data_IF_819087965483
#
_entry.id   IF_819087965483
#
_cell.length_a   1.000
_cell.length_b   1.000
_cell.length_c   1.000
_cell.angle_alpha   90.00
_cell.angle_beta   90.00
_cell.angle_gamma   90.00
#
_symmetry.space_group_name_H-M   'P 1'
#
loop_
_entity.id
_entity.type
_entity.pdbx_description
1 polymer ?
#
# COMPACT_ATOMS: atom_id res chain seq x y z
N UNK A 1 -9.58 3.46 -4.88
CA UNK A 1 -9.94 1.92 -4.68
C UNK A 1 -8.71 1.90 -3.52
N UNK A 2 -7.46 2.63 -3.53
CA UNK A 2 -6.29 2.09 -2.91
C UNK A 2 -6.64 2.81 -1.18
N UNK A 3 -7.02 4.40 -1.17
CA UNK A 3 -7.30 4.87 -0.02
C UNK A 3 -8.45 3.76 0.56
N UNK A 4 -9.64 3.27 -0.16
CA UNK A 4 -10.83 2.61 0.53
C UNK A 4 -10.17 1.55 1.00
N UNK A 5 -9.33 0.90 0.25
CA UNK A 5 -8.44 -0.51 0.67
C UNK A 5 -7.70 -0.98 1.85
N UNK A 6 -6.53 0.76 1.92
CA UNK A 6 -6.00 0.91 3.25
C UNK A 6 -6.78 1.12 4.26
N UNK A 7 -8.32 1.51 4.35
CA UNK A 7 -8.56 1.60 5.58
C UNK A 7 -9.52 0.94 6.28
N UNK A 8 -9.56 -0.49 5.55
CA UNK A 8 -10.25 -1.43 5.75
C UNK A 8 -9.38 -2.51 6.40
N UNK A 9 -8.03 -2.43 5.96
CA UNK A 9 -7.24 -3.41 6.73
C UNK A 9 -6.37 -2.37 7.93
N UNK A 10 -6.73 -2.65 9.45
CA UNK A 10 -7.05 -2.28 10.00
C UNK A 10 -5.52 -2.62 11.05
N UNK A 11 -4.81 -3.48 10.41
CA UNK A 11 -3.47 -3.96 11.20
C UNK A 11 -1.97 -3.98 10.36
N UNK A 12 -2.01 -2.49 10.44
CA UNK A 12 -0.81 -2.06 9.68
C UNK A 12 0.33 -1.94 10.88
N UNK A 13 0.29 -2.29 11.99
CA UNK A 13 1.02 -1.89 13.22
C UNK A 13 2.45 -3.39 12.89
N UNK A 14 1.84 -4.54 11.97
CA UNK A 14 3.01 -5.68 12.34
C UNK A 14 4.17 -5.22 10.61
N UNK A 15 5.01 -5.35 10.79
CA UNK A 15 6.21 -4.95 9.40
C UNK A 15 5.51 -6.02 8.89
N UNK A 16 5.41 -7.36 8.97
CA UNK A 16 5.21 -8.47 7.94
C UNK A 16 3.63 -8.31 7.19
N UNK A 17 2.79 -7.35 7.64
CA UNK A 17 1.89 -7.34 7.17
C UNK A 17 1.70 -5.67 6.28
N UNK A 18 2.44 -4.79 6.90
CA UNK A 18 2.85 -3.63 5.67
C UNK A 18 3.30 -4.46 4.34
N UNK A 19 4.64 -5.57 4.55
CA UNK A 19 5.06 -5.86 3.38
C UNK A 19 4.18 -6.81 2.33
N UNK A 20 3.33 -7.49 3.07
CA UNK A 20 1.97 -8.14 2.23
C UNK A 20 0.90 -6.93 1.76
N UNK A 21 0.81 -6.06 2.14
CA UNK A 21 -0.34 -5.03 1.94
C UNK A 21 0.52 -4.07 0.44
N UNK A 22 1.99 -3.88 0.71
CA UNK A 22 3.14 -3.11 -0.56
C UNK A 22 2.65 -4.17 -1.08
N UNK A 23 3.13 -5.25 -1.30
CA UNK A 23 3.03 -6.47 -2.41
C UNK A 23 1.57 -6.67 -3.12
N UNK A 24 0.74 -6.62 -2.78
CA UNK A 24 -0.52 -6.65 -3.30
C UNK A 24 -0.88 -5.34 -3.40
N UNK A 25 -0.54 -4.15 -3.42
CA UNK A 25 -0.90 -3.24 -3.91
C UNK A 25 -0.43 -2.65 -5.50
N UNK A 26 1.05 -2.98 -5.51
CA UNK A 26 2.23 -2.43 -6.54
C UNK A 26 1.82 -3.74 -7.41
N UNK A 27 1.24 -5.11 -7.11
CA UNK A 27 0.70 -5.94 -8.10
C UNK A 27 -1.02 -5.66 -8.86
N UNK A 28 -1.63 -4.83 -7.83
CA UNK A 28 -2.76 -4.27 -8.39
C UNK A 28 -2.74 -3.20 -9.15
N UNK A 29 -1.57 -2.32 -9.11
CA UNK A 29 -1.37 -0.86 -9.64
C UNK A 29 -0.87 -1.34 -11.33
N UNK A 30 0.45 -2.30 -10.74
CA UNK A 30 1.12 -3.19 -12.30
C UNK A 30 0.16 -3.65 -13.26
N UNK A 31 -0.93 -4.43 -12.21
CA UNK A 31 -2.44 -5.16 -13.53
C UNK A 31 -3.25 -3.86 -13.93
N UNK A 32 -3.05 -2.90 -13.34
CA UNK A 32 -3.95 -1.83 -13.82
C UNK A 32 -2.83 -0.39 -15.04
N UNK A 33 -2.00 -1.26 -15.71
CA UNK A 33 -0.97 -0.46 -16.62
C UNK A 33 -0.23 0.49 -15.83
N UNK A 34 0.23 0.77 -14.73
CA UNK A 34 0.95 1.27 -14.12
C UNK A 34 2.18 1.19 -13.73
N UNK A 35 3.02 2.08 -14.29
CA UNK A 35 5.15 1.64 -14.06
C UNK A 35 5.08 0.65 -13.01
N UNK A 36 5.64 0.25 -12.45
CA UNK A 36 6.02 -0.90 -11.02
C UNK A 36 6.83 0.55 -10.44
N UNK A 37 7.39 1.20 -11.01
CA UNK A 37 8.39 2.50 -10.06
C UNK A 37 7.77 3.27 -9.39
N UNK A 38 6.73 4.07 -10.39
CA UNK A 38 5.35 5.25 -9.82
C UNK A 38 4.61 3.93 -9.29
N UNK A 39 4.14 3.03 -9.13
CA UNK A 39 3.21 2.39 -8.43
C UNK A 39 3.74 2.05 -6.98
N UNK A 40 5.07 1.28 -7.10
CA UNK A 40 5.99 1.36 -5.40
C UNK A 40 6.55 2.62 -4.91
N UNK A 41 6.46 3.71 -5.79
CA UNK A 41 6.45 5.39 -4.68
C UNK A 41 5.10 5.81 -4.56
N UNK A 42 4.42 5.42 -4.79
CA UNK A 42 2.77 5.89 -4.25
C UNK A 42 2.32 4.97 -3.28
N UNK A 43 2.63 3.80 -3.33
CA UNK A 43 2.25 2.83 -2.12
C UNK A 43 3.00 2.95 -1.25
N UNK A 44 4.62 3.17 -1.20
CA UNK A 44 5.30 3.35 -0.02
C UNK A 44 4.87 4.81 0.61
N UNK A 45 4.25 5.96 0.03
CA UNK A 45 3.74 6.92 0.52
C UNK A 45 2.42 6.82 1.13
N UNK A 46 1.41 6.33 0.72
CA UNK A 46 0.20 5.84 1.21
C UNK A 46 0.49 5.01 2.91
N UNK A 47 1.46 3.86 2.67
CA UNK A 47 1.77 2.94 3.45
C UNK A 47 2.33 3.86 5.19
N UNK A 48 3.09 4.88 4.60
CA UNK A 48 4.40 5.52 5.44
C UNK A 48 2.74 6.85 6.30
N UNK A 49 1.96 7.13 5.26
CA UNK A 49 0.74 8.28 6.33
C UNK A 49 0.07 7.19 6.96
N UNK A 50 0.04 6.39 6.27
CA UNK A 50 -0.90 5.33 7.83
C UNK A 50 -0.24 5.01 9.23
N UNK A 51 1.14 4.73 8.67
CA UNK A 51 1.76 4.54 10.41
C UNK A 51 1.72 5.94 11.04
N UNK A 52 1.68 7.12 10.61
CA UNK A 52 2.27 8.27 10.81
C UNK A 52 0.65 9.01 11.73
N UNK A 53 -0.79 8.32 11.35
CA UNK A 53 -1.56 8.29 12.04
C UNK A 53 -1.96 7.42 13.34
N UNK A 54 -1.07 6.92 14.38
CA UNK A 54 -1.41 6.27 15.19
C UNK A 54 -0.36 6.74 16.44
#
# INVERSE_FOLDING_TARGET
MIRRKLRTTTDVQDRGARDKLCRRLVSMLARKGYQPGLAFSIVNRELDALNQSS
#
